data_IF_676704946311
#
_entry.id   IF_676704946311
#
_cell.length_a   1.000
_cell.length_b   1.000
_cell.length_c   1.000
_cell.angle_alpha   90.00
_cell.angle_beta   90.00
_cell.angle_gamma   90.00
#
_symmetry.space_group_name_H-M   'P 1'
#
loop_
_entity.id
_entity.type
_entity.pdbx_description
1 polymer ?
#
# COMPACT_ATOMS: atom_id res chain seq x y z
N UNK A 1 -7.46 -17.83 -21.77
CA UNK A 1 -7.21 -19.38 -21.29
C UNK A 1 -7.27 -20.27 -22.66
N UNK A 2 -5.92 -20.93 -23.02
CA UNK A 2 -6.09 -21.49 -24.31
C UNK A 2 -6.86 -22.71 -24.28
N UNK A 3 -7.78 -22.80 -25.13
CA UNK A 3 -8.48 -24.36 -25.28
C UNK A 3 -8.77 -25.06 -24.41
N UNK A 4 -9.01 -24.62 -23.14
CA UNK A 4 -8.83 -25.67 -21.96
C UNK A 4 -8.16 -26.93 -21.33
N UNK A 5 -6.83 -27.03 -22.01
CA UNK A 5 -5.89 -27.48 -21.44
C UNK A 5 -5.13 -26.96 -20.50
N UNK A 6 -5.11 -25.30 -20.03
CA UNK A 6 -4.60 -24.97 -19.17
C UNK A 6 -5.55 -24.46 -17.85
N UNK A 7 -6.96 -25.40 -18.22
CA UNK A 7 -8.14 -25.38 -16.91
C UNK A 7 -8.30 -26.38 -16.42
N UNK A 8 -8.31 -26.42 -14.82
CA UNK A 8 -8.28 -27.78 -13.97
C UNK A 8 -9.88 -27.90 -13.63
N UNK A 9 -10.74 -28.76 -14.57
CA UNK A 9 -12.02 -28.97 -14.12
C UNK A 9 -12.43 -29.51 -12.76
N UNK A 10 -11.33 -30.38 -12.53
CA UNK A 10 -11.59 -31.31 -10.69
C UNK A 10 -11.50 -30.32 -9.66
N UNK A 11 -10.78 -29.57 -10.10
CA UNK A 11 -10.39 -28.86 -8.79
C UNK A 11 -10.89 -27.89 -8.80
N UNK A 12 -11.11 -27.35 -7.14
CA UNK A 12 -12.08 -25.87 -6.75
C UNK A 12 -11.47 -25.43 -5.95
N UNK A 13 -12.12 -23.99 -5.76
CA UNK A 13 -11.31 -23.22 -4.14
C UNK A 13 -11.38 -23.95 -2.77
N UNK A 14 -11.24 -25.02 -2.82
CA UNK A 14 -10.71 -25.71 -1.73
C UNK A 14 -9.66 -26.38 -1.80
N UNK A 15 -9.28 -26.78 -2.83
CA UNK A 15 -7.74 -26.74 -3.34
C UNK A 15 -7.01 -25.11 -3.03
N UNK A 16 -6.11 -24.90 -1.88
CA UNK A 16 -4.34 -23.62 -1.82
C UNK A 16 -4.48 -23.24 -3.04
N UNK A 17 -3.95 -24.08 -3.95
CA UNK A 17 -3.37 -23.63 -5.18
C UNK A 17 -4.19 -23.02 -6.05
N UNK A 18 -5.43 -22.98 -5.90
CA UNK A 18 -6.14 -22.66 -6.95
C UNK A 18 -6.37 -20.95 -6.76
N UNK A 19 -6.11 -20.45 -7.69
CA UNK A 19 -6.24 -19.28 -7.85
C UNK A 19 -7.75 -18.34 -7.96
N UNK A 20 -7.33 -17.22 -7.55
CA UNK A 20 -9.10 -16.57 -7.44
C UNK A 20 -9.73 -15.58 -9.18
N UNK A 21 -8.10 -15.45 -9.57
CA UNK A 21 -8.16 -14.51 -10.56
C UNK A 21 -6.49 -15.12 -11.07
N UNK A 22 -6.31 -15.16 -12.43
CA UNK A 22 -5.07 -15.10 -13.15
C UNK A 22 -5.09 -14.02 -13.92
N UNK A 23 -3.57 -13.01 -14.43
CA UNK A 23 -3.58 -12.35 -15.31
C UNK A 23 -2.43 -13.18 -15.81
N UNK A 24 -2.44 -13.45 -17.26
CA UNK A 24 -2.15 -14.43 -18.52
C UNK A 24 -1.20 -13.39 -18.91
N UNK A 25 0.36 -14.24 -19.25
CA UNK A 25 1.15 -13.60 -20.21
C UNK A 25 1.92 -12.17 -20.01
N UNK A 26 1.56 -11.46 -18.85
CA UNK A 26 2.23 -10.41 -18.82
C UNK A 26 3.35 -10.28 -18.58
N UNK A 27 4.19 -9.45 -19.01
CA UNK A 27 5.72 -8.98 -18.76
C UNK A 27 5.65 -8.32 -17.69
N UNK A 28 6.41 -9.14 -16.58
CA UNK A 28 6.79 -8.36 -15.30
C UNK A 28 7.81 -8.00 -15.42
N UNK A 29 8.22 -6.96 -14.35
CA UNK A 29 9.34 -6.00 -13.95
C UNK A 29 9.34 -6.08 -12.96
N UNK A 30 10.35 -6.28 -11.94
CA UNK A 30 10.34 -6.44 -10.78
C UNK A 30 12.06 -6.59 -10.47
N UNK A 31 12.26 -6.38 -8.93
CA UNK A 31 14.15 -6.53 -8.46
C UNK A 31 14.98 -8.10 -9.06
N UNK A 32 14.13 -9.06 -10.01
CA UNK A 32 14.76 -9.77 -10.31
C UNK A 32 14.89 -9.93 -11.94
N UNK A 33 14.13 -8.86 -12.56
CA UNK A 33 14.63 -8.71 -13.88
C UNK A 33 13.42 -8.43 -14.59
N UNK A 34 13.37 -8.98 -15.50
CA UNK A 34 12.08 -8.47 -16.70
C UNK A 34 12.14 -9.94 -17.27
N UNK A 35 10.97 -10.57 -17.28
CA UNK A 35 10.22 -11.86 -17.26
C UNK A 35 8.89 -12.19 -17.64
N UNK A 36 8.85 -12.94 -18.94
CA UNK A 36 6.66 -13.03 -18.71
C UNK A 36 6.20 -14.22 -17.67
N UNK A 37 5.46 -14.03 -17.62
CA UNK A 37 4.41 -14.91 -16.42
C UNK A 37 3.20 -14.75 -16.62
N UNK A 38 2.67 -15.78 -15.99
CA UNK A 38 0.88 -15.29 -15.34
C UNK A 38 1.01 -15.00 -13.62
N UNK A 39 0.15 -13.99 -12.98
CA UNK A 39 0.06 -13.67 -12.22
C UNK A 39 -1.29 -14.49 -11.64
N UNK A 40 -0.89 -15.17 -10.36
CA UNK A 40 -2.23 -16.11 -9.58
C UNK A 40 -2.22 -15.16 -8.43
N UNK A 41 -3.45 -14.88 -8.34
CA UNK A 41 -4.24 -13.85 -7.45
C UNK A 41 -5.17 -14.55 -6.38
N UNK A 42 -5.10 -14.73 -5.16
CA UNK A 42 -5.86 -15.18 -4.00
C UNK A 42 -6.13 -14.72 -2.83
N UNK A 43 -7.69 -14.32 -2.72
CA UNK A 43 -7.93 -13.53 -1.36
C UNK A 43 -7.13 -12.19 -1.19
N UNK A 44 -7.30 -11.39 -2.44
CA UNK A 44 -6.42 -10.02 -3.07
C UNK A 44 -5.41 -10.42 -2.64
N UNK A 45 -4.27 -11.41 -2.45
CA UNK A 45 -3.36 -11.32 -2.55
C UNK A 45 -2.12 -12.26 -3.54
N UNK A 46 -1.03 -11.50 -3.39
CA UNK A 46 0.03 -12.66 -4.96
C UNK A 46 -0.57 -14.26 -4.33
N UNK A 47 -1.07 -15.30 -5.19
CA UNK A 47 -0.83 -16.67 -5.01
C UNK A 47 0.82 -16.86 -5.69
N UNK A 48 1.16 -16.88 -6.65
CA UNK A 48 2.67 -16.94 -7.19
C UNK A 48 3.01 -16.05 -8.40
N UNK A 49 3.82 -15.91 -8.96
CA UNK A 49 4.10 -15.74 -10.24
C UNK A 49 5.05 -16.05 -10.92
N UNK A 50 4.62 -17.02 -11.75
CA UNK A 50 4.93 -18.39 -12.72
C UNK A 50 4.09 -18.33 -13.95
N UNK A 51 3.77 -19.97 -13.75
CA UNK A 51 2.59 -20.27 -14.64
C UNK A 51 1.63 -21.14 -13.90
N UNK A 52 0.89 -20.08 -14.83
CA UNK A 52 -0.76 -20.42 -14.05
C UNK A 52 -1.13 -21.71 -15.02
N UNK A 53 -2.04 -23.03 -14.79
CA UNK A 53 -2.59 -23.98 -15.28
C UNK A 53 -3.05 -25.28 -14.63
N UNK A 54 -3.21 -26.54 -15.33
CA UNK A 54 -4.07 -27.42 -15.09
C UNK A 54 -2.56 -28.43 -14.94
N UNK A 55 -2.15 -28.48 -13.41
CA UNK A 55 -0.69 -29.67 -13.16
C UNK A 55 -1.13 -31.23 -13.45
N UNK A 56 -2.24 -31.33 -14.35
CA UNK A 56 -2.61 -32.97 -14.69
C UNK A 56 -2.52 -32.89 -16.38
N UNK A 57 -2.32 -31.96 -16.66
CA UNK A 57 -1.68 -31.54 -18.65
C UNK A 57 -0.73 -31.09 -18.83
N UNK A 58 -0.15 -30.23 -17.94
CA UNK A 58 0.87 -29.37 -18.13
C UNK A 58 2.34 -29.32 -17.37
N UNK A 59 3.24 -29.38 -17.58
CA UNK A 59 4.87 -29.34 -16.08
C UNK A 59 4.33 -28.22 -15.94
N UNK A 60 5.18 -28.12 -14.35
CA UNK A 60 5.62 -26.92 -14.28
C UNK A 60 5.01 -25.65 -13.99
N UNK A 61 3.87 -26.44 -13.22
CA UNK A 61 2.37 -25.15 -12.90
C UNK A 61 2.71 -24.53 -11.36
N UNK A 62 3.11 -23.61 -11.23
CA UNK A 62 3.09 -22.55 -9.88
C UNK A 62 2.15 -22.78 -9.33
N UNK A 63 0.01 -22.72 -9.94
CA UNK A 63 -0.47 -21.91 -9.26
C UNK A 63 -1.76 -22.90 -10.14
N UNK A 64 -3.10 -23.10 -9.97
CA UNK A 64 -4.05 -23.86 -10.52
C UNK A 64 -4.87 -23.24 -11.16
N UNK A 65 -5.59 -23.09 -11.93
CA UNK A 65 -6.75 -22.25 -12.90
C UNK A 65 -7.28 -23.24 -13.11
N UNK A 66 -8.74 -23.09 -12.19
CA UNK A 66 -10.12 -23.53 -11.96
C UNK A 66 -11.02 -23.11 -13.12
N UNK A 67 -12.61 -23.77 -13.08
CA UNK A 67 -13.48 -22.95 -13.82
C UNK A 67 -13.92 -21.61 -13.38
N UNK A 68 -13.66 -21.35 -11.78
CA UNK A 68 -14.20 -20.32 -11.00
C UNK A 68 -13.04 -19.31 -10.78
N UNK A 69 -11.84 -19.63 -11.82
CA UNK A 69 -10.44 -18.32 -11.51
C UNK A 69 -11.05 -17.55 -12.48
N UNK A 70 -11.39 -16.37 -12.45
CA UNK A 70 -11.72 -15.19 -13.71
C UNK A 70 -10.06 -15.11 -14.31
N UNK A 71 -9.47 -14.86 -15.16
CA UNK A 71 -8.76 -14.49 -16.58
C UNK A 71 -9.21 -12.83 -16.95
N UNK A 72 -7.85 -12.14 -16.94
CA UNK A 72 -7.84 -11.00 -17.46
C UNK A 72 -6.45 -10.98 -18.17
N UNK A 73 -6.12 -10.74 -19.57
CA UNK A 73 -4.93 -10.48 -20.22
C UNK A 73 -4.47 -9.41 -20.22
N UNK A 74 -3.22 -10.02 -19.84
CA UNK A 74 -1.95 -9.32 -19.05
C UNK A 74 -0.89 -9.43 -20.45
N UNK A 75 -1.20 -10.10 -21.91
CA UNK A 75 -0.32 -10.03 -23.12
C UNK A 75 -0.02 -8.71 -23.50
N UNK A 76 0.79 -8.34 -23.87
CA UNK A 76 1.46 -6.57 -24.78
C UNK A 76 1.09 -5.40 -23.39
N UNK A 77 1.15 -6.31 -22.19
CA UNK A 77 1.04 -5.44 -21.03
C UNK A 77 2.48 -5.93 -19.71
N UNK A 78 3.34 -4.41 -19.41
CA UNK A 78 3.83 -4.19 -18.39
C UNK A 78 3.86 -4.64 -16.76
N UNK A 79 3.89 -4.84 -16.16
CA UNK A 79 3.25 -5.41 -14.71
C UNK A 79 4.37 -4.66 -13.64
N UNK A 80 4.33 -3.98 -12.89
CA UNK A 80 5.22 -3.48 -11.65
C UNK A 80 4.41 -3.66 -10.50
N UNK A 81 5.33 -3.73 -9.99
CA UNK A 81 5.00 -3.43 -8.38
C UNK A 81 3.79 -2.02 -8.33
N UNK A 82 3.27 -1.41 -7.75
CA UNK A 82 2.69 0.09 -7.61
C UNK A 82 3.71 0.59 -6.45
N UNK A 83 3.22 2.03 -6.65
CA UNK A 83 4.45 2.96 -6.18
C UNK A 83 4.00 3.01 -4.90
N UNK A 84 4.95 3.61 -3.95
CA UNK A 84 4.49 4.27 -2.81
C UNK A 84 5.03 5.81 -2.64
N UNK A 85 3.97 6.29 -2.52
CA UNK A 85 3.95 8.04 -1.97
C UNK A 85 4.48 8.39 -1.10
N UNK A 86 5.58 8.36 -0.23
CA UNK A 86 5.79 8.49 1.26
C UNK A 86 5.61 10.00 1.72
N UNK A 87 5.23 11.14 0.72
CA UNK A 87 4.66 12.63 1.31
C UNK A 87 3.51 12.71 1.10
N UNK A 88 2.58 12.76 1.03
CA UNK A 88 1.42 13.32 0.78
C UNK A 88 0.33 13.99 1.51
N UNK A 89 -0.19 14.91 1.11
CA UNK A 89 -1.02 16.19 1.39
C UNK A 89 -2.63 15.39 1.82
N UNK A 90 -2.86 14.62 2.54
CA UNK A 90 -4.39 14.28 2.28
C UNK A 90 -5.54 15.35 2.43
N UNK A 91 -6.07 16.11 0.93
CA UNK A 91 -6.31 17.46 1.25
C UNK A 91 -7.92 17.20 0.42
N UNK A 92 -7.83 15.74 -0.36
CA UNK A 92 -9.33 15.86 -0.93
C UNK A 92 -9.16 14.18 -1.07
N UNK A 93 -10.22 13.22 -1.17
CA UNK A 93 -10.31 12.00 -1.77
C UNK A 93 -9.91 12.02 -2.77
N UNK A 94 -9.86 13.41 -4.35
CA UNK A 94 -9.83 13.08 -5.70
C UNK A 94 -8.15 12.65 -5.68
N UNK A 95 -7.39 12.29 -4.43
CA UNK A 95 -5.84 11.99 -4.38
C UNK A 95 -5.57 11.13 -4.46
N UNK A 96 -6.66 9.82 -3.95
CA UNK A 96 -6.68 8.28 -4.38
C UNK A 96 -6.89 8.18 -5.48
N UNK A 97 -7.61 8.82 -6.41
CA UNK A 97 -8.04 8.54 -7.67
C UNK A 97 -6.42 8.94 -8.61
N UNK A 98 -6.32 9.55 -8.66
CA UNK A 98 -5.13 10.58 -9.05
C UNK A 98 -4.06 9.73 -8.90
N UNK A 99 -3.75 9.05 -7.44
CA UNK A 99 -2.58 7.80 -7.14
C UNK A 99 -2.98 6.68 -8.01
N UNK A 100 -3.79 6.82 -7.82
CA UNK A 100 -4.13 4.78 -8.55
C UNK A 100 -4.22 5.24 -9.99
N UNK A 101 -4.83 5.95 -10.82
CA UNK A 101 -4.37 6.53 -12.16
C UNK A 101 -2.49 6.74 -12.53
N UNK A 102 -2.22 7.20 -11.80
CA UNK A 102 -0.49 6.96 -11.68
C UNK A 102 0.54 6.07 -11.22
N UNK A 103 -0.68 4.80 -11.30
CA UNK A 103 0.13 3.55 -10.59
C UNK A 103 0.65 3.50 -9.04
N UNK A 104 0.60 4.33 -8.23
CA UNK A 104 0.66 4.47 -6.78
C UNK A 104 -0.44 3.69 -6.40
N UNK A 105 0.09 2.64 -5.14
CA UNK A 105 -0.88 1.88 -4.52
C UNK A 105 -0.82 1.91 -3.05
N UNK A 106 -0.10 2.94 -2.64
CA UNK A 106 0.92 3.00 -1.34
C UNK A 106 0.57 4.58 -0.69
N UNK A 107 -0.09 5.31 -0.01
CA UNK A 107 0.01 6.63 0.03
C UNK A 107 0.61 6.94 1.31
N UNK A 108 1.49 7.15 2.26
CA UNK A 108 1.91 7.56 3.24
C UNK A 108 1.57 9.30 3.85
N UNK A 109 0.91 9.69 4.35
CA UNK A 109 1.37 11.31 4.52
C UNK A 109 0.44 11.99 6.00
N UNK A 110 -0.30 13.07 5.29
CA UNK A 110 -1.34 13.26 6.59
C UNK A 110 -1.88 14.32 5.98
N UNK A 111 -2.79 15.04 7.16
CA UNK A 111 -4.18 16.02 7.01
C UNK A 111 -5.06 16.03 7.53
N UNK A 112 -6.28 16.65 7.72
CA UNK A 112 -7.39 16.43 8.02
C UNK A 112 -8.57 16.98 7.08
N UNK A 113 -8.29 16.12 5.70
CA UNK A 113 -8.65 16.94 4.46
C UNK A 113 -9.04 18.46 4.17
N UNK A 114 -10.09 18.84 3.52
CA UNK A 114 -9.79 20.26 3.73
C UNK A 114 -10.12 21.45 4.06
N UNK A 115 -9.00 21.39 5.58
CA UNK A 115 -8.85 22.40 6.64
C UNK A 115 -7.93 22.91 6.42
N UNK A 116 -7.86 24.22 7.03
CA UNK A 116 -7.05 25.14 6.80
C UNK A 116 -4.95 24.45 7.63
N UNK A 117 -4.50 24.85 6.74
CA UNK A 117 -3.08 24.47 7.62
C UNK A 117 -3.16 22.60 6.52
N UNK A 118 -3.43 21.76 6.33
CA UNK A 118 -3.35 20.45 5.69
C UNK A 118 -2.46 20.86 4.49
N UNK A 119 -2.95 22.05 3.92
CA UNK A 119 -2.57 22.08 2.46
C UNK A 119 -0.41 22.26 2.59
N UNK A 120 0.38 23.12 3.78
CA UNK A 120 1.08 22.67 4.61
C UNK A 120 1.83 21.79 5.00
N UNK A 121 1.08 20.94 5.85
CA UNK A 121 1.61 20.10 6.66
C UNK A 121 1.11 18.53 6.44
N UNK A 122 1.96 17.99 6.42
CA UNK A 122 1.46 16.17 5.63
C UNK A 122 1.59 16.03 7.37
N UNK A 123 0.44 16.28 7.77
CA UNK A 123 0.33 15.55 9.72
C UNK A 123 -1.03 15.37 9.65
N UNK A 124 -1.58 14.65 10.81
CA UNK A 124 -2.90 14.02 11.30
C UNK A 124 -2.59 14.50 12.48
N UNK A 125 -3.12 15.40 13.18
CA UNK A 125 -2.43 15.69 14.98
C UNK A 125 -3.57 15.31 15.53
N UNK A 126 -2.90 14.52 16.71
CA UNK A 126 -3.86 13.50 17.38
C UNK A 126 -4.56 12.91 17.39
N UNK A 127 -5.20 11.81 18.46
CA UNK A 127 -5.51 10.79 18.63
C UNK A 127 -7.30 10.87 18.00
N UNK A 128 -7.90 11.94 18.15
CA UNK A 128 -8.95 12.32 17.38
C UNK A 128 -8.95 12.48 15.84
N UNK A 129 -8.25 12.67 15.50
CA UNK A 129 -8.12 13.54 13.92
C UNK A 129 -7.76 12.12 13.26
N UNK A 130 -7.07 11.37 13.79
CA UNK A 130 -6.01 10.29 13.52
C UNK A 130 -7.39 8.53 13.22
N UNK A 131 -8.08 8.61 14.23
CA UNK A 131 -9.54 7.59 14.55
C UNK A 131 -10.24 8.23 12.90
N UNK A 132 -10.56 9.80 12.86
CA UNK A 132 -11.64 10.45 11.64
C UNK A 132 -11.28 9.60 10.33
N UNK A 133 -9.50 10.09 10.20
CA UNK A 133 -8.79 9.86 8.84
C UNK A 133 -9.02 8.47 8.90
N UNK A 134 -8.53 7.64 9.92
CA UNK A 134 -8.44 5.92 9.12
C UNK A 134 -10.08 5.62 9.21
N UNK A 135 -11.18 5.98 9.70
CA UNK A 135 -12.49 5.74 9.28
C UNK A 135 -12.86 6.48 7.84
N UNK A 136 -12.47 7.39 7.72
CA UNK A 136 -12.24 7.63 6.23
C UNK A 136 -11.75 6.88 4.84
N UNK A 137 -10.53 6.23 5.68
CA UNK A 137 -9.84 5.61 4.59
C UNK A 137 -10.50 3.89 4.30
N UNK A 138 -11.14 3.96 5.01
CA UNK A 138 -12.12 2.29 4.85
C UNK A 138 -12.51 1.69 3.70
N UNK A 139 -13.04 2.71 2.71
CA UNK A 139 -13.54 2.51 1.58
C UNK A 139 -13.08 2.66 0.40
N UNK A 140 -11.81 3.40 0.35
CA UNK A 140 -10.50 3.57 -0.72
C UNK A 140 -9.67 2.43 -0.87
N UNK A 141 -10.02 2.08 -2.50
CA UNK A 141 -8.79 0.60 -2.69
C UNK A 141 -7.51 0.85 -2.70
N UNK A 142 -7.02 1.78 -1.43
CA UNK A 142 -5.75 2.10 -2.03
C UNK A 142 -5.28 1.91 -0.22
N UNK A 143 -3.91 1.36 -0.38
CA UNK A 143 -3.06 1.56 1.47
C UNK A 143 -2.94 3.19 1.71
N UNK A 144 -3.53 3.30 2.77
CA UNK A 144 -3.39 4.78 3.03
C UNK A 144 -2.56 4.60 4.74
N UNK A 145 -1.52 5.53 5.17
CA UNK A 145 -0.79 5.73 6.17
C UNK A 145 -0.85 7.22 6.63
N UNK A 146 -1.25 7.54 7.97
CA UNK A 146 -1.55 8.62 8.59
C UNK A 146 -0.13 9.00 9.18
N UNK A 147 0.15 10.22 9.38
CA UNK A 147 1.15 10.25 10.19
C UNK A 147 0.80 11.06 11.08
N UNK A 148 1.34 11.06 12.67
CA UNK A 148 1.04 11.88 13.38
C UNK A 148 1.60 13.01 13.35
N UNK A 149 1.31 14.35 14.13
CA UNK A 149 2.68 15.64 14.71
C UNK A 149 3.71 15.18 15.65
N UNK A 150 4.90 15.24 14.93
CA UNK A 150 6.17 14.87 15.67
C UNK A 150 6.29 15.99 16.21
N UNK A 151 5.94 17.41 16.16
CA UNK A 151 6.01 18.41 17.33
C UNK A 151 5.04 18.43 18.50
N UNK A 152 5.31 17.48 18.73
CA UNK A 152 4.96 16.98 19.96
C UNK A 152 5.85 17.59 21.74
N UNK A 153 5.08 17.90 22.83
CA UNK A 153 5.53 18.38 23.86
C UNK A 153 6.36 17.44 24.73
N UNK A 154 6.23 16.45 24.44
CA UNK A 154 6.85 15.33 24.88
C UNK A 154 6.61 13.79 24.11
N UNK A 155 7.42 12.67 24.84
CA UNK A 155 6.97 11.25 24.58
C UNK A 155 5.99 10.94 24.59
N UNK A 156 4.88 11.97 25.67
CA UNK A 156 3.54 10.63 25.49
C UNK A 156 3.06 11.17 24.71
N UNK A 157 2.89 12.41 24.37
CA UNK A 157 1.94 13.08 23.19
C UNK A 157 2.30 12.77 21.93
N UNK A 158 3.47 12.13 21.52
CA UNK A 158 3.74 11.59 20.10
C UNK A 158 3.38 10.13 20.13
N UNK A 159 3.59 9.58 21.77
CA UNK A 159 3.27 7.36 21.32
C UNK A 159 1.92 7.43 21.62
N UNK A 160 0.85 8.93 22.09
CA UNK A 160 -0.48 8.23 22.10
C UNK A 160 -0.82 8.52 20.45
N UNK A 161 -0.28 9.27 19.59
CA UNK A 161 -0.85 9.15 17.84
C UNK A 161 -0.03 7.86 17.68
N UNK A 162 0.49 7.27 17.70
CA UNK A 162 1.20 5.77 17.29
C UNK A 162 0.09 4.75 17.62
N UNK A 163 0.01 4.94 19.17
CA UNK A 163 -0.78 3.98 19.23
C UNK A 163 -2.39 4.21 19.94
N UNK A 164 -2.59 5.38 18.45
CA UNK A 164 -3.96 5.92 18.00
C UNK A 164 -4.54 5.46 16.49
N UNK A 165 -2.85 4.29 15.93
CA UNK A 165 -3.36 3.51 14.76
C UNK A 165 -2.14 4.53 13.52
N UNK A 166 -0.79 6.36 13.84
CA UNK A 166 -0.66 6.52 13.03
C UNK A 166 0.55 5.75 12.67
N UNK A 167 1.19 5.87 11.57
CA UNK A 167 2.23 4.66 11.22
C UNK A 167 3.42 5.51 11.26
N UNK A 168 3.32 6.66 11.97
CA UNK A 168 4.89 7.45 12.30
C UNK A 168 4.73 8.76 12.35
N UNK A 169 5.35 9.84 12.36
CA UNK A 169 5.28 10.94 13.04
C UNK A 169 5.80 11.98 11.70
N UNK A 170 5.43 12.88 11.28
CA UNK A 170 6.03 14.07 11.02
C UNK A 170 6.44 15.45 11.75
N UNK A 171 7.60 15.76 11.20
CA UNK A 171 8.27 16.95 12.23
C UNK A 171 8.30 18.03 10.86
N UNK A 172 7.63 19.62 11.12
CA UNK A 172 7.80 20.43 9.97
C UNK A 172 7.83 21.45 10.75
N UNK A 173 8.65 22.61 10.34
CA UNK A 173 9.37 23.71 10.93
C UNK A 173 8.10 24.70 11.24
N UNK A 174 7.23 24.97 10.51
CA UNK A 174 5.59 25.80 10.83
C UNK A 174 5.44 25.42 12.31
N UNK A 175 5.23 24.35 12.75
CA UNK A 175 5.10 24.06 14.26
C UNK A 175 6.07 24.38 15.26
N UNK A 176 7.22 24.38 14.72
CA UNK A 176 8.55 23.97 15.74
C UNK A 176 9.01 23.10 15.87
N UNK A 177 10.14 22.80 14.32
CA UNK A 177 11.26 21.72 14.26
C UNK A 177 12.26 21.94 15.69
N UNK A 178 11.97 22.32 16.77
CA UNK A 178 13.34 22.18 17.77
C UNK A 178 13.99 20.94 18.45
N UNK A 179 14.70 21.03 18.34
CA UNK A 179 15.85 19.74 18.72
C UNK A 179 15.51 18.64 19.94
N UNK A 180 14.48 19.41 21.18
CA UNK A 180 13.56 18.48 21.57
C UNK A 180 12.54 17.85 21.11
N UNK A 181 11.65 18.41 20.25
CA UNK A 181 10.92 18.16 19.51
C UNK A 181 11.17 16.93 18.35
N UNK A 182 11.95 17.02 17.71
CA UNK A 182 12.75 16.35 17.32
C UNK A 182 13.22 14.56 17.94
N UNK A 183 14.01 15.14 19.02
CA UNK A 183 14.47 13.74 19.38
C UNK A 183 13.11 12.95 20.50
N UNK A 184 12.35 13.98 21.18
CA UNK A 184 10.76 13.34 21.09
C UNK A 184 10.39 12.55 20.28
N UNK A 185 10.22 12.98 18.96
CA UNK A 185 9.63 12.27 17.86
C UNK A 185 10.78 11.12 17.87
N UNK A 186 11.85 10.35 17.54
CA UNK A 186 12.87 10.01 17.25
C UNK A 186 13.24 8.74 18.32
N UNK A 187 13.01 9.09 19.69
CA UNK A 187 12.51 8.16 20.73
C UNK A 187 11.41 7.80 20.98
N UNK A 188 10.64 8.46 20.55
CA UNK A 188 9.33 7.83 20.13
C UNK A 188 9.12 6.36 18.94
N UNK A 189 9.39 7.03 17.93
CA UNK A 189 9.42 5.89 16.89
C UNK A 189 10.78 5.07 17.11
N UNK A 190 11.77 5.24 18.02
CA UNK A 190 12.67 4.35 17.91
C UNK A 190 12.12 2.90 18.95
N UNK A 191 11.28 2.93 20.33
CA UNK A 191 10.60 2.42 20.66
C UNK A 191 9.14 1.78 20.36
N UNK A 192 8.46 2.41 19.37
CA UNK A 192 7.39 1.47 18.26
C UNK A 192 7.52 1.57 17.09
N UNK A 193 9.30 1.26 16.37
CA UNK A 193 9.40 0.84 15.69
C UNK A 193 8.50 1.20 14.52
N UNK A 194 8.44 2.63 14.17
CA UNK A 194 7.91 3.57 12.98
C UNK A 194 8.80 4.79 12.45
N UNK A 195 8.72 5.12 11.23
CA UNK A 195 9.19 6.35 11.02
C UNK A 195 8.90 8.15 11.64
N UNK A 196 10.39 8.62 11.07
CA UNK A 196 9.52 10.26 11.39
C UNK A 196 10.01 10.79 9.62
N UNK A 197 9.08 11.20 9.46
CA UNK A 197 9.39 12.04 8.13
C UNK A 197 9.96 13.58 8.77
N UNK A 198 10.72 14.01 8.01
CA UNK A 198 11.23 15.88 8.49
C UNK A 198 11.37 16.77 7.13
N UNK A 199 10.19 17.57 7.52
CA UNK A 199 10.44 18.73 6.76
C UNK A 199 11.66 19.23 6.38
N UNK A 200 12.36 19.86 5.77
CA UNK A 200 13.93 20.55 5.69
C UNK A 200 13.54 21.46 4.21
N UNK A 201 13.77 22.78 4.76
CA UNK A 201 13.86 23.76 4.10
C UNK A 201 15.33 23.74 2.91
N UNK A 202 14.72 23.86 1.53
CA UNK A 202 15.81 24.23 0.78
C UNK A 202 16.72 25.14 0.90
N UNK A 203 18.27 24.79 1.47
CA UNK A 203 19.25 25.79 1.29
C UNK A 203 19.23 26.75 0.19
#
# INVERSE_FOLDING_TARGET
LRDGMGQNAIESRENPMVADLIITGATVVDYTGIYKADIGIRDGKILAIGKGGNPYTMDDVDFIVSPSTEALAGEGRIITAGGIDTHVHYISPDVVNAALEGGITTLIGGGTGPVDGTNAVTSTPGKWNIHRMLQSAESFPINLGFLGKGSGANIRVTAEQIEAGACGLKVHEDWGATRSAIDYSLKTADKYDVQVAVHTDTL
#
